data_IF_542646795918
#
_entry.id   IF_542646795918
#
_cell.length_a   1.000
_cell.length_b   1.000
_cell.length_c   1.000
_cell.angle_alpha   90.00
_cell.angle_beta   90.00
_cell.angle_gamma   90.00
#
_symmetry.space_group_name_H-M   'P 1'
#
loop_
_entity.id
_entity.type
_entity.pdbx_description
1 polymer ?
#
# COMPACT_ATOMS: atom_id res chain seq x y z
N UNK A 1 -13.91 8.76 -18.03
CA UNK A 1 -12.75 8.59 -18.88
C UNK A 1 -12.62 10.16 -19.25
N UNK A 2 -11.01 10.31 -18.34
CA UNK A 2 -11.11 12.13 -19.06
C UNK A 2 -11.01 11.83 -20.46
N UNK A 3 -11.12 13.12 -21.45
CA UNK A 3 -11.31 12.97 -22.98
C UNK A 3 -9.76 13.65 -23.16
N UNK A 4 -9.29 13.10 -24.19
CA UNK A 4 -7.90 13.64 -24.88
C UNK A 4 -8.62 15.17 -25.62
N UNK A 5 -7.88 16.04 -25.08
CA UNK A 5 -7.98 17.38 -25.85
C UNK A 5 -7.08 17.57 -26.54
N UNK A 6 -7.46 16.96 -27.72
CA UNK A 6 -6.91 17.54 -29.22
C UNK A 6 -7.16 19.42 -29.88
N UNK A 7 -5.68 20.06 -29.73
CA UNK A 7 -6.58 21.77 -30.54
C UNK A 7 -5.17 21.69 -31.39
N UNK A 8 -5.44 22.56 -32.59
CA UNK A 8 -4.43 23.36 -33.25
C UNK A 8 -4.75 24.51 -33.77
N UNK A 9 -3.69 25.45 -34.27
CA UNK A 9 -3.73 26.55 -34.96
C UNK A 9 -4.40 26.54 -36.63
N UNK A 10 -5.12 27.65 -36.90
CA UNK A 10 -5.13 27.46 -38.36
C UNK A 10 -4.57 28.65 -38.69
N UNK A 11 -3.21 29.41 -39.43
CA UNK A 11 -3.16 30.26 -40.02
C UNK A 11 -3.40 30.35 -41.56
N UNK A 12 -4.57 31.63 -41.72
CA UNK A 12 -4.64 31.88 -43.08
C UNK A 12 -4.41 32.93 -43.33
N UNK A 13 -4.17 33.51 -44.93
CA UNK A 13 -4.29 34.87 -45.10
C UNK A 13 -5.54 35.45 -46.64
N UNK A 14 -6.38 35.70 -46.10
CA UNK A 14 -7.53 36.10 -46.47
C UNK A 14 -8.30 37.83 -46.52
N UNK A 15 -8.63 38.42 -47.29
CA UNK A 15 -8.97 39.76 -46.59
C UNK A 15 -10.45 39.62 -46.86
N UNK A 16 -11.13 37.78 -46.80
CA UNK A 16 -12.56 37.69 -46.93
C UNK A 16 -13.07 37.05 -45.83
N UNK A 17 -14.07 37.03 -45.29
CA UNK A 17 -14.31 35.98 -43.92
C UNK A 17 -15.05 34.71 -44.61
N UNK A 18 -14.43 33.75 -43.92
CA UNK A 18 -14.31 32.03 -43.90
C UNK A 18 -15.94 32.16 -44.15
N UNK A 19 -16.66 31.26 -45.15
CA UNK A 19 -18.03 30.80 -44.88
C UNK A 19 -18.08 29.66 -44.40
N UNK A 20 -17.61 28.64 -45.25
CA UNK A 20 -17.29 27.08 -43.87
C UNK A 20 -15.51 26.65 -44.18
N UNK A 21 -15.47 25.69 -42.81
CA UNK A 21 -14.43 25.00 -42.41
C UNK A 21 -14.61 23.97 -41.96
N UNK A 22 -14.19 23.07 -42.61
CA UNK A 22 -14.41 21.49 -42.31
C UNK A 22 -12.46 20.85 -42.11
N UNK A 23 -12.66 19.65 -41.02
CA UNK A 23 -11.57 19.15 -40.82
C UNK A 23 -12.12 17.54 -41.23
N UNK A 24 -11.42 17.11 -41.86
CA UNK A 24 -11.48 15.26 -42.47
C UNK A 24 -10.28 14.10 -42.09
N UNK A 25 -10.48 13.72 -41.23
CA UNK A 25 -9.63 12.62 -40.42
C UNK A 25 -9.81 11.37 -40.38
N UNK A 26 -9.08 10.15 -40.63
CA UNK A 26 -9.74 8.91 -40.20
C UNK A 26 -9.87 8.57 -38.57
N UNK A 27 -10.81 8.02 -38.06
CA UNK A 27 -11.00 7.63 -36.88
C UNK A 27 -11.66 6.36 -36.88
N UNK A 28 -11.22 5.07 -36.11
CA UNK A 28 -9.71 5.47 -35.42
C UNK A 28 -8.51 5.76 -36.76
N UNK A 29 -7.08 6.07 -36.27
CA UNK A 29 -6.17 5.96 -36.99
C UNK A 29 -5.69 5.13 -38.07
N UNK A 30 -5.73 5.38 -38.70
CA UNK A 30 -5.48 3.99 -40.15
C UNK A 30 -6.80 3.10 -40.43
N UNK A 31 -8.07 3.77 -39.96
CA UNK A 31 -9.13 2.74 -40.27
C UNK A 31 -9.58 3.83 -41.34
N UNK A 32 -10.96 2.97 -42.01
CA UNK A 32 -11.38 3.14 -43.20
C UNK A 32 -12.80 4.12 -43.10
N UNK A 33 -13.27 4.46 -41.47
CA UNK A 33 -14.11 5.65 -41.60
C UNK A 33 -13.30 6.67 -41.66
N UNK A 34 -13.86 7.70 -42.09
CA UNK A 34 -13.44 8.97 -42.61
C UNK A 34 -14.97 9.84 -41.59
N UNK A 35 -13.73 10.70 -40.43
CA UNK A 35 -15.07 11.69 -40.10
C UNK A 35 -14.98 13.34 -40.47
N UNK A 36 -15.67 14.12 -40.80
CA UNK A 36 -16.13 15.32 -41.61
C UNK A 36 -16.27 15.49 -40.09
N UNK A 37 -15.40 16.66 -39.60
CA UNK A 37 -15.92 17.43 -38.36
C UNK A 37 -15.84 19.25 -38.64
N UNK A 38 -17.02 19.69 -38.60
CA UNK A 38 -17.06 20.94 -38.57
C UNK A 38 -16.64 21.90 -37.87
N UNK A 39 -15.99 23.19 -38.50
CA UNK A 39 -14.95 24.17 -37.26
C UNK A 39 -15.30 25.01 -37.99
N UNK A 40 -15.84 25.62 -38.20
CA UNK A 40 -16.29 27.05 -38.89
C UNK A 40 -16.55 28.33 -37.80
N UNK A 41 -17.15 27.64 -36.90
CA UNK A 41 -17.27 28.38 -35.60
C UNK A 41 -16.51 28.37 -34.78
N UNK A 42 -15.58 27.49 -34.58
CA UNK A 42 -14.32 27.60 -33.85
C UNK A 42 -13.36 28.15 -34.31
N UNK A 43 -13.12 28.05 -35.35
CA UNK A 43 -12.41 29.13 -36.34
C UNK A 43 -12.76 30.52 -36.33
N UNK A 44 -13.86 31.26 -36.02
CA UNK A 44 -13.92 32.15 -36.60
C UNK A 44 -14.06 33.29 -34.78
N UNK A 45 -14.03 32.06 -33.65
CA UNK A 45 -13.99 32.67 -32.21
C UNK A 45 -12.65 32.59 -31.90
N UNK A 46 -12.08 31.57 -32.08
CA UNK A 46 -10.14 31.27 -31.85
C UNK A 46 -10.03 30.55 -32.81
N UNK A 47 -9.11 31.25 -33.71
CA UNK A 47 -8.25 30.49 -34.44
C UNK A 47 -6.95 30.01 -34.29
N UNK A 48 -6.26 29.97 -32.90
CA UNK A 48 -5.51 29.48 -32.33
C UNK A 48 -5.78 28.56 -31.33
N UNK A 49 -6.85 27.77 -31.15
CA UNK A 49 -7.22 26.75 -30.34
C UNK A 49 -8.34 26.21 -31.08
N UNK A 50 -8.39 25.28 -31.99
CA UNK A 50 -9.61 24.76 -32.49
C UNK A 50 -9.37 23.48 -32.01
N UNK A 51 -10.21 22.72 -31.54
CA UNK A 51 -10.72 21.23 -30.70
C UNK A 51 -11.48 20.48 -31.75
N UNK A 52 -10.46 19.29 -31.44
CA UNK A 52 -11.19 18.18 -32.48
C UNK A 52 -11.67 17.39 -31.35
N UNK A 53 -13.00 16.90 -31.17
CA UNK A 53 -13.40 16.33 -30.53
C UNK A 53 -14.21 14.68 -30.67
N UNK A 54 -13.58 14.34 -31.44
CA UNK A 54 -14.04 12.91 -31.50
C UNK A 54 -12.88 11.99 -31.27
N UNK A 55 -11.37 12.74 -31.53
CA UNK A 55 -10.00 11.73 -31.75
C UNK A 55 -9.56 11.36 -30.06
N UNK A 56 -9.93 10.31 -29.68
CA UNK A 56 -9.68 9.88 -28.38
C UNK A 56 -9.04 8.54 -28.64
N UNK A 57 -8.19 8.21 -29.64
CA UNK A 57 -7.43 6.48 -30.05
C UNK A 57 -6.12 7.50 -30.08
N UNK A 58 -5.23 6.94 -29.69
CA UNK A 58 -3.62 7.08 -29.91
C UNK A 58 -3.30 6.87 -30.89
N UNK A 59 -2.40 7.49 -32.10
CA UNK A 59 -1.70 7.32 -33.27
C UNK A 59 -1.52 8.48 -33.99
N UNK A 60 -1.25 8.54 -35.41
CA UNK A 60 -0.99 9.28 -35.99
C UNK A 60 -2.10 9.48 -37.39
N UNK A 61 -2.86 10.82 -37.40
CA UNK A 61 -3.98 11.18 -37.91
C UNK A 61 -3.18 11.90 -38.85
N UNK A 62 -3.49 11.84 -40.38
CA UNK A 62 -3.41 12.54 -41.48
C UNK A 62 -5.26 13.51 -41.72
N UNK A 63 -5.40 14.47 -41.02
CA UNK A 63 -5.45 15.61 -41.13
C UNK A 63 -5.71 16.63 -42.81
N UNK A 64 -6.93 16.61 -43.28
CA UNK A 64 -7.71 17.41 -43.93
C UNK A 64 -7.94 18.63 -44.00
N UNK A 65 -7.99 19.99 -43.70
CA UNK A 65 -8.57 20.86 -43.73
C UNK A 65 -9.21 21.75 -44.74
N UNK A 66 -9.95 21.83 -45.01
CA UNK A 66 -11.17 22.49 -46.54
C UNK A 66 -11.18 23.67 -45.64
N UNK A 67 -10.92 24.64 -46.25
CA UNK A 67 -11.44 26.16 -45.86
C UNK A 67 -12.21 26.56 -47.14
N UNK A 68 -13.69 27.47 -46.98
CA UNK A 68 -14.36 27.73 -48.04
C UNK A 68 -14.66 29.03 -47.97
N UNK A 69 -14.01 30.03 -49.20
CA UNK A 69 -14.63 31.66 -49.29
C UNK A 69 -15.05 31.73 -50.27
N UNK A 70 -16.64 32.40 -50.28
CA UNK A 70 -17.86 32.55 -51.28
C UNK A 70 -17.60 31.36 -52.23
N UNK A 71 -17.57 30.09 -52.49
CA UNK A 71 -17.97 29.04 -53.03
C UNK A 71 -16.07 28.57 -53.63
N UNK A 72 -15.23 29.34 -53.38
CA UNK A 72 -13.67 29.01 -53.88
C UNK A 72 -13.56 27.63 -52.36
N UNK A 73 -12.87 26.74 -52.72
CA UNK A 73 -12.80 25.70 -51.99
C UNK A 73 -10.97 25.33 -51.79
N UNK A 74 -10.25 25.67 -50.88
CA UNK A 74 -8.76 25.45 -50.49
C UNK A 74 -8.56 24.32 -49.64
N UNK A 75 -7.19 23.56 -49.77
CA UNK A 75 -7.42 22.51 -49.16
C UNK A 75 -5.89 21.79 -48.29
N UNK A 76 -5.46 21.96 -47.43
CA UNK A 76 -4.84 21.77 -46.73
C UNK A 76 -4.29 20.21 -45.77
N UNK A 77 -3.04 19.60 -46.23
CA UNK A 77 -2.82 18.35 -45.40
C UNK A 77 -2.17 18.86 -44.06
N UNK A 78 -2.01 18.25 -42.99
CA UNK A 78 -1.11 18.47 -41.78
C UNK A 78 -1.28 16.76 -41.36
N UNK A 79 -0.05 16.78 -40.37
CA UNK A 79 -0.39 15.65 -39.74
C UNK A 79 -0.21 15.59 -37.96
N UNK A 80 -1.17 15.42 -37.57
CA UNK A 80 -1.27 15.24 -36.03
C UNK A 80 -1.18 13.88 -35.23
N UNK A 81 -0.20 13.77 -34.56
CA UNK A 81 0.82 12.80 -33.82
C UNK A 81 -0.01 12.79 -32.35
N UNK A 82 -0.87 11.77 -32.05
CA UNK A 82 -1.85 11.90 -30.90
C UNK A 82 -0.34 10.38 -29.83
N UNK A 83 0.12 10.70 -29.38
CA UNK A 83 1.01 10.01 -28.03
C UNK A 83 -0.02 9.61 -27.42
N UNK A 84 0.77 8.46 -26.99
CA UNK A 84 -0.12 7.87 -25.16
C UNK A 84 -0.81 8.96 -24.52
N UNK A 85 -2.85 8.76 -24.51
CA UNK A 85 -3.13 9.13 -22.76
C UNK A 85 -2.87 8.14 -21.93
N UNK A 86 -2.12 7.36 -21.94
CA UNK A 86 -2.12 6.12 -20.81
C UNK A 86 -1.96 6.55 -19.53
N UNK A 87 -2.46 6.69 -19.02
CA UNK A 87 -2.25 6.73 -17.44
C UNK A 87 -2.56 5.76 -16.48
N UNK A 88 -1.31 5.89 -15.83
CA UNK A 88 -1.33 5.01 -14.56
C UNK A 88 -2.43 4.78 -13.48
N UNK A 89 -3.19 4.03 -13.90
CA UNK A 89 -4.54 3.74 -12.93
C UNK A 89 -4.05 3.71 -11.91
N UNK A 90 -4.99 4.63 -11.20
CA UNK A 90 -4.64 4.58 -9.50
C UNK A 90 -5.47 3.63 -8.85
N UNK A 91 -4.63 2.56 -8.09
CA UNK A 91 -5.26 1.14 -7.48
C UNK A 91 -5.75 1.70 -6.31
N UNK A 92 -6.50 0.64 -5.91
CA UNK A 92 -7.73 0.81 -4.53
C UNK A 92 -7.40 0.01 -3.05
N UNK A 93 -7.59 0.32 -2.26
CA UNK A 93 -7.64 -0.46 -1.04
C UNK A 93 -8.50 -0.28 -0.58
N UNK A 94 -9.55 -2.19 -0.67
CA UNK A 94 -10.30 -2.26 -0.16
C UNK A 94 -10.99 -2.46 0.77
N UNK A 95 -9.98 -3.28 1.65
CA UNK A 95 -9.90 -3.71 3.19
C UNK A 95 -8.82 -3.62 3.99
N UNK A 96 -8.50 -3.01 4.73
CA UNK A 96 -7.53 -3.36 5.60
C UNK A 96 -8.01 -4.17 7.22
N UNK A 97 -7.37 -5.07 7.30
CA UNK A 97 -7.88 -6.22 8.29
C UNK A 97 -6.55 -6.16 9.50
N UNK A 98 -6.88 -6.34 10.66
CA UNK A 98 -5.73 -6.36 11.75
C UNK A 98 -6.11 -7.84 12.34
N UNK A 99 -5.41 -8.75 11.91
CA UNK A 99 -5.22 -10.10 12.54
C UNK A 99 -5.23 -10.07 14.59
N UNK A 100 -5.91 -11.27 14.94
CA UNK A 100 -5.60 -11.52 16.39
C UNK A 100 -4.34 -11.09 17.24
N UNK A 101 -3.07 -11.64 16.10
CA UNK A 101 -1.52 -10.84 16.41
C UNK A 101 -1.46 -9.43 16.08
N UNK A 102 -2.19 -8.62 15.93
CA UNK A 102 -1.87 -7.10 15.78
C UNK A 102 -1.12 -7.24 14.09
N UNK A 103 -1.02 -8.23 13.66
CA UNK A 103 -0.32 -8.06 11.81
C UNK A 103 -1.32 -7.71 11.32
N UNK A 104 -1.18 -6.78 10.44
CA UNK A 104 -2.09 -6.17 9.19
C UNK A 104 -1.87 -6.24 7.98
N UNK A 105 -3.17 -6.76 7.25
CA UNK A 105 -3.04 -6.80 6.03
C UNK A 105 -3.78 -6.20 5.17
N UNK A 106 -3.24 -5.90 4.00
CA UNK A 106 -4.48 -4.82 3.19
C UNK A 106 -4.58 -5.81 2.53
N UNK A 107 -5.93 -5.90 1.78
CA UNK A 107 -6.54 -6.18 0.99
C UNK A 107 -6.55 -5.03 -0.52
N UNK A 108 -6.02 -5.07 -1.43
CA UNK A 108 -6.08 -4.14 -2.46
C UNK A 108 -6.33 -4.38 -4.05
N UNK A 109 -6.63 -3.78 -4.55
CA UNK A 109 -7.01 -4.14 -6.49
C UNK A 109 -6.03 -2.89 -6.98
N UNK A 110 -5.45 -3.63 -7.71
CA UNK A 110 -4.53 -3.14 -9.24
C UNK A 110 -5.58 -2.89 -10.69
N UNK A 111 -5.80 -2.29 -10.83
CA UNK A 111 -6.56 -2.16 -12.42
C UNK A 111 -5.29 -2.09 -13.50
N UNK A 112 -5.32 -2.81 -14.37
CA UNK A 112 -4.87 -3.40 -15.44
C UNK A 112 -2.98 -3.16 -15.26
N UNK A 113 -2.96 -4.52 -14.66
CA UNK A 113 -1.45 -5.29 -14.64
C UNK A 113 -0.13 -5.11 -15.43
N UNK A 114 -0.71 -4.85 -17.18
CA UNK A 114 0.33 -5.31 -17.50
C UNK A 114 1.19 -3.82 -17.78
N UNK A 115 1.13 -2.74 -16.86
CA UNK A 115 1.94 -2.04 -17.20
C UNK A 115 2.66 -2.21 -15.75
N UNK A 116 2.29 -2.91 -14.59
CA UNK A 116 2.72 -2.60 -13.13
C UNK A 116 4.39 -3.04 -12.89
N UNK A 117 4.85 -2.16 -12.44
CA UNK A 117 6.26 -2.15 -12.15
C UNK A 117 6.51 -2.23 -10.51
N UNK A 118 5.54 -1.84 -9.58
CA UNK A 118 6.07 -1.71 -8.23
C UNK A 118 4.35 -0.80 -7.85
N UNK A 119 4.02 -1.12 -6.90
CA UNK A 119 3.25 -0.64 -5.92
C UNK A 119 3.97 0.12 -4.81
N UNK A 120 3.27 1.02 -4.38
CA UNK A 120 3.49 1.50 -3.03
C UNK A 120 2.56 1.90 -1.79
N UNK A 121 2.57 1.54 -0.36
CA UNK A 121 1.39 1.88 0.04
C UNK A 121 2.27 3.15 1.30
N UNK A 122 1.44 3.91 1.97
CA UNK A 122 1.89 4.68 3.31
C UNK A 122 0.73 4.57 4.25
N UNK A 123 1.38 4.78 5.45
CA UNK A 123 0.80 4.53 6.65
C UNK A 123 0.85 5.65 7.45
N UNK A 124 -0.04 6.47 8.16
CA UNK A 124 -0.38 8.25 8.55
C UNK A 124 -1.13 7.86 10.16
N UNK A 125 -1.02 8.79 10.86
CA UNK A 125 -1.70 9.21 11.40
C UNK A 125 -3.31 9.91 11.65
N UNK A 126 -2.80 10.69 10.20
CA UNK A 126 -4.22 11.58 9.85
C UNK A 126 -4.42 11.16 8.58
N UNK A 127 -5.72 11.79 8.36
CA UNK A 127 -6.19 11.43 6.59
C UNK A 127 -5.64 12.43 5.27
N UNK A 128 -4.89 13.47 6.15
CA UNK A 128 -4.71 14.21 4.97
C UNK A 128 -2.89 14.03 4.67
N UNK A 129 -2.56 12.81 5.16
CA UNK A 129 -1.28 12.45 5.36
C UNK A 129 0.09 13.08 5.77
N UNK A 130 -0.13 13.81 6.64
CA UNK A 130 0.69 15.33 7.05
C UNK A 130 1.65 14.39 8.12
N UNK A 131 1.51 13.33 8.95
CA UNK A 131 2.16 12.83 10.12
C UNK A 131 2.27 11.13 9.28
N UNK A 132 2.85 11.39 8.38
CA UNK A 132 3.23 9.58 8.00
C UNK A 132 4.08 8.76 8.49
N UNK A 133 3.94 7.59 8.84
CA UNK A 133 4.45 6.80 10.34
C UNK A 133 5.48 5.97 9.51
N UNK A 134 4.86 5.70 7.74
CA UNK A 134 5.28 4.34 7.54
C UNK A 134 5.48 4.35 5.85
N UNK A 135 6.54 3.89 5.10
CA UNK A 135 6.10 4.10 3.84
C UNK A 135 7.08 2.92 3.45
N UNK A 136 6.27 2.27 2.51
CA UNK A 136 7.22 0.77 1.40
C UNK A 136 6.63 1.03 0.05
N UNK A 137 7.96 1.27 -0.78
CA UNK A 137 7.88 1.20 -1.98
C UNK A 137 8.49 -0.78 -2.41
N UNK A 138 7.86 -1.51 -3.70
CA UNK A 138 8.19 -2.46 -3.84
C UNK A 138 7.42 -3.52 -3.62
N UNK A 139 6.30 -3.34 -2.83
CA UNK A 139 5.83 -5.00 -2.38
C UNK A 139 5.01 -5.60 -3.33
N UNK A 140 4.31 -5.37 -4.39
CA UNK A 140 3.88 -6.22 -5.93
C UNK A 140 4.39 -5.91 -6.88
N UNK A 141 4.66 -6.94 -8.01
CA UNK A 141 5.24 -6.98 -9.07
C UNK A 141 4.02 -7.09 -9.99
N UNK A 142 4.39 -7.41 -11.47
CA UNK A 142 3.77 -8.15 -12.17
C UNK A 142 3.06 -9.78 -12.07
N UNK A 143 3.35 -9.97 -10.84
CA UNK A 143 2.64 -11.06 -9.96
C UNK A 143 1.47 -11.22 -9.51
N UNK A 144 1.28 -9.93 -9.07
CA UNK A 144 -0.14 -9.03 -7.90
C UNK A 144 -0.68 -10.15 -7.69
N UNK A 145 -0.52 -9.65 -5.98
CA UNK A 145 -1.12 -10.66 -5.03
C UNK A 145 -2.39 -9.82 -4.32
N UNK A 146 -3.47 -10.24 -4.36
CA UNK A 146 -4.29 -9.15 -3.91
C UNK A 146 -4.06 -8.80 -2.43
N UNK A 147 -3.45 -9.38 -1.96
CA UNK A 147 -3.01 -9.03 -0.21
C UNK A 147 -1.79 -8.92 -0.22
N UNK A 148 -1.73 -8.05 0.83
CA UNK A 148 0.01 -7.49 1.62
C UNK A 148 -0.24 -7.80 2.66
N UNK A 149 0.92 -8.33 3.04
CA UNK A 149 0.83 -8.34 4.89
C UNK A 149 2.09 -7.45 5.02
N UNK A 150 1.40 -6.37 5.90
CA UNK A 150 2.15 -5.22 6.16
C UNK A 150 3.65 -4.94 6.83
N UNK A 151 4.59 -4.70 6.89
CA UNK A 151 6.10 -5.07 7.77
C UNK A 151 6.02 -4.53 8.66
N UNK A 152 5.55 -5.20 9.98
CA UNK A 152 5.27 -4.59 11.42
C UNK A 152 6.57 -4.31 11.59
N UNK A 153 7.82 -4.82 11.23
CA UNK A 153 9.27 -4.27 12.19
C UNK A 153 9.65 -3.12 11.48
N UNK A 154 9.44 -2.62 10.73
CA UNK A 154 10.17 -1.35 10.45
C UNK A 154 9.27 -0.31 10.21
N UNK A 155 7.79 -0.45 10.34
CA UNK A 155 7.00 0.76 10.20
C UNK A 155 6.60 1.48 11.70
N UNK A 156 7.14 1.09 13.14
CA UNK A 156 7.13 2.19 14.45
C UNK A 156 5.52 1.83 14.71
N UNK A 157 4.57 1.09 14.33
CA UNK A 157 3.12 1.34 14.37
C UNK A 157 2.94 1.32 15.40
N UNK A 158 2.14 2.16 16.03
CA UNK A 158 1.60 2.59 17.06
C UNK A 158 0.26 1.37 17.47
N UNK A 159 0.50 0.77 18.64
CA UNK A 159 -0.53 0.13 18.70
C UNK A 159 -2.25 1.26 19.26
N UNK A 160 -3.32 0.15 19.04
CA UNK A 160 -4.67 0.74 18.99
C UNK A 160 -4.63 1.99 18.97
N UNK A 161 -4.65 2.38 18.07
CA UNK A 161 -4.67 3.61 17.00
C UNK A 161 -5.16 3.87 15.93
N UNK A 162 -5.95 4.72 15.67
CA UNK A 162 -6.50 4.79 14.48
C UNK A 162 -5.43 5.33 13.56
N UNK A 163 -5.14 4.99 11.92
CA UNK A 163 -4.08 4.86 11.27
C UNK A 163 -5.15 5.41 10.04
N UNK A 164 -4.65 5.44 8.74
CA UNK A 164 -4.69 5.67 7.75
C UNK A 164 -4.07 5.09 6.35
N UNK A 165 -4.49 4.00 5.70
CA UNK A 165 -3.31 3.57 4.59
C UNK A 165 -4.02 3.83 3.34
N UNK A 166 -3.19 4.68 2.67
CA UNK A 166 -3.51 4.59 1.12
C UNK A 166 -2.34 3.71 0.26
N UNK A 167 -2.33 3.63 -1.40
CA UNK A 167 -1.65 3.10 -2.12
C UNK A 167 -1.71 4.00 -3.13
N UNK A 168 -0.51 3.83 -4.01
CA UNK A 168 0.01 4.13 -5.56
C UNK A 168 0.48 3.01 -6.24
N UNK A 169 0.51 3.30 -7.34
CA UNK A 169 1.44 2.17 -8.55
C UNK A 169 2.46 3.15 -9.37
N UNK A 170 3.30 2.36 -9.82
CA UNK A 170 4.50 2.95 -10.51
C UNK A 170 4.06 1.86 -11.99
N UNK A 171 4.13 2.81 -13.09
CA UNK A 171 3.74 1.77 -14.35
C UNK A 171 4.68 2.00 -15.14
N UNK A 172 5.00 0.99 -16.48
CA UNK A 172 6.43 1.48 -17.89
C UNK A 172 5.24 1.10 -19.15
N UNK A 173 5.43 2.29 -19.33
CA UNK A 173 6.45 3.89 -19.68
C UNK A 173 5.14 4.51 -18.82
N UNK A 174 3.89 4.62 -18.64
CA UNK A 174 3.40 5.41 -18.00
C UNK A 174 3.51 6.37 -16.51
N UNK A 175 4.68 6.10 -16.08
CA UNK A 175 5.16 6.95 -15.07
C UNK A 175 4.36 6.50 -13.63
N UNK A 176 3.88 7.53 -12.88
CA UNK A 176 3.21 7.16 -11.38
C UNK A 176 1.70 7.62 -11.31
N UNK A 177 0.85 6.55 -11.12
CA UNK A 177 -0.50 7.24 -10.42
C UNK A 177 -0.02 8.07 -9.31
N UNK A 178 -1.74 8.85 -9.33
CA UNK A 178 -2.21 9.26 -8.39
C UNK A 178 -1.81 8.44 -6.90
N UNK A 179 -2.11 8.86 -5.77
CA UNK A 179 -2.53 8.37 -4.50
C UNK A 179 -3.89 7.84 -4.54
N UNK A 180 -4.57 6.43 -4.13
CA UNK A 180 -5.82 6.40 -4.09
C UNK A 180 -6.27 7.12 -2.90
N UNK A 181 -7.63 6.64 -2.83
CA UNK A 181 -8.51 7.12 -1.37
C UNK A 181 -7.99 6.38 -0.21
N UNK A 182 -7.92 7.25 1.03
CA UNK A 182 -7.50 6.21 2.10
C UNK A 182 -8.56 5.17 2.95
N UNK A 183 -7.67 4.22 3.41
CA UNK A 183 -8.81 3.65 4.40
C UNK A 183 -8.17 3.80 5.93
N UNK A 184 -9.21 3.97 6.70
CA UNK A 184 -8.71 3.97 8.26
C UNK A 184 -9.05 2.49 8.71
N UNK A 185 -8.29 2.41 9.74
CA UNK A 185 -8.01 1.06 10.82
C UNK A 185 -7.57 1.27 12.04
N UNK A 186 -8.16 0.38 12.53
CA UNK A 186 -7.43 0.31 14.41
C UNK A 186 -6.13 -0.82 14.30
N UNK A 187 -5.08 -0.10 14.64
CA UNK A 187 -4.38 -1.01 14.87
C UNK A 187 -4.01 -1.66 15.81
N UNK A 188 -3.53 -3.13 15.96
CA UNK A 188 -3.55 -4.15 17.09
C UNK A 188 -2.19 -4.00 18.14
N UNK A 189 -1.74 -4.80 18.77
CA UNK A 189 -0.85 -5.29 19.81
C UNK A 189 0.37 -5.98 18.57
N UNK A 190 1.14 -5.55 17.81
CA UNK A 190 1.86 -6.52 17.10
C UNK A 190 2.80 -6.85 18.26
N UNK A 191 2.49 -7.92 18.91
CA UNK A 191 3.77 -8.83 19.87
C UNK A 191 4.52 -7.55 21.07
N UNK A 192 4.94 -7.96 21.77
CA UNK A 192 5.41 -8.01 23.22
C UNK A 192 6.63 -8.10 23.36
N UNK A 193 7.92 -7.43 23.74
CA UNK A 193 9.12 -7.89 24.39
C UNK A 193 8.76 -8.56 25.46
N UNK A 194 9.10 -9.55 25.79
CA UNK A 194 9.16 -10.17 26.98
C UNK A 194 10.46 -10.41 27.47
N UNK A 195 11.45 -11.06 28.53
CA UNK A 195 12.35 -11.68 29.51
C UNK A 195 11.54 -13.35 29.46
N UNK A 196 12.58 -14.17 28.81
CA UNK A 196 12.00 -15.64 29.19
C UNK A 196 12.96 -16.18 29.64
N UNK A 197 12.56 -17.48 30.53
CA UNK A 197 13.53 -17.94 31.34
C UNK A 197 13.19 -19.84 30.85
N UNK A 198 14.24 -20.48 30.73
CA UNK A 198 14.09 -21.79 30.31
C UNK A 198 14.06 -22.60 31.51
N UNK A 199 13.15 -23.99 31.53
CA UNK A 199 13.11 -25.04 32.66
C UNK A 199 14.63 -25.20 33.39
N UNK A 200 15.74 -24.96 33.28
CA UNK A 200 17.06 -25.45 33.08
C UNK A 200 17.19 -24.23 34.31
N UNK A 201 16.69 -23.43 34.29
CA UNK A 201 16.82 -22.21 35.21
C UNK A 201 15.75 -21.78 35.83
N UNK A 202 14.59 -22.54 36.32
CA UNK A 202 13.55 -22.15 37.11
C UNK A 202 14.03 -21.62 38.36
N UNK A 203 15.20 -22.10 38.61
CA UNK A 203 15.27 -21.52 39.92
C UNK A 203 16.09 -19.61 40.04
N UNK A 204 16.24 -19.33 38.78
CA UNK A 204 16.43 -17.74 38.94
C UNK A 204 15.97 -17.37 38.33
N UNK A 205 14.27 -16.92 38.56
CA UNK A 205 13.29 -16.22 38.40
C UNK A 205 13.98 -14.83 38.41
N UNK A 206 14.28 -14.08 39.49
CA UNK A 206 14.69 -12.89 38.99
C UNK A 206 15.88 -12.67 38.34
N UNK A 207 16.32 -13.10 37.28
CA UNK A 207 16.69 -12.56 35.95
C UNK A 207 16.20 -12.33 35.49
N UNK A 208 14.51 -12.24 35.17
CA UNK A 208 13.70 -11.95 34.26
C UNK A 208 13.57 -10.17 34.80
N UNK A 209 13.27 -10.24 35.85
CA UNK A 209 13.30 -8.90 36.47
C UNK A 209 14.46 -7.89 36.28
N UNK A 210 15.47 -8.60 35.84
CA UNK A 210 17.12 -6.78 35.63
C UNK A 210 17.35 -7.41 34.26
N UNK A 211 16.43 -8.89 33.08
CA UNK A 211 16.72 -9.02 32.14
C UNK A 211 18.08 -9.06 31.59
N UNK A 212 19.03 -10.12 32.74
CA UNK A 212 19.96 -10.41 32.87
C UNK A 212 20.33 -12.17 32.61
N UNK A 213 21.56 -12.40 32.29
CA UNK A 213 21.06 -13.61 32.08
C UNK A 213 20.93 -14.82 33.24
N UNK A 214 20.17 -15.62 33.24
CA UNK A 214 19.85 -16.62 31.94
C UNK A 214 18.59 -15.97 31.52
N UNK A 215 17.99 -15.09 31.73
CA UNK A 215 16.86 -14.56 30.75
C UNK A 215 17.45 -14.31 29.57
N UNK A 216 16.42 -14.55 28.47
CA UNK A 216 16.94 -14.52 27.30
C UNK A 216 15.42 -13.19 26.70
N UNK A 217 15.89 -12.17 25.87
CA UNK A 217 14.82 -11.19 25.40
C UNK A 217 14.39 -12.17 24.29
N UNK A 218 12.71 -12.04 24.25
CA UNK A 218 11.74 -12.61 23.11
C UNK A 218 11.01 -11.50 22.36
N UNK A 219 10.64 -11.30 21.21
CA UNK A 219 9.38 -10.76 21.18
C UNK A 219 8.04 -11.72 20.40
N UNK A 220 6.92 -11.87 21.64
CA UNK A 220 6.08 -12.80 21.55
C UNK A 220 4.76 -11.80 21.41
N UNK A 221 3.49 -12.84 20.99
CA UNK A 221 2.26 -12.19 20.95
C UNK A 221 1.51 -13.63 22.35
N UNK A 222 0.61 -12.64 22.45
CA UNK A 222 0.41 -13.64 23.82
C UNK A 222 -1.61 -13.79 23.36
N UNK A 223 -2.49 -14.61 23.50
CA UNK A 223 -3.60 -14.48 23.71
C UNK A 223 -4.62 -15.68 24.31
N UNK A 224 -5.74 -14.76 24.91
CA UNK A 224 -6.12 -13.46 24.93
C UNK A 224 -5.20 -12.55 25.61
N UNK A 225 -5.39 -11.68 24.94
CA UNK A 225 -4.89 -10.11 26.27
C UNK A 225 -5.60 -9.64 26.81
N UNK A 226 -5.94 -8.93 27.71
CA UNK A 226 -4.65 -9.19 28.92
C UNK A 226 -3.76 -10.93 29.50
N UNK A 227 -3.12 -10.73 29.61
CA UNK A 227 -2.53 -12.39 29.72
C UNK A 227 -3.04 -12.76 31.38
N UNK A 228 -3.54 -13.92 31.22
CA UNK A 228 -3.97 -14.62 32.26
C UNK A 228 -4.05 -16.31 32.36
N UNK A 229 -4.25 -17.22 33.04
CA UNK A 229 -4.17 -18.86 33.15
C UNK A 229 -4.91 -19.08 32.18
N UNK A 230 -4.66 -19.67 31.27
CA UNK A 230 -4.91 -19.91 30.26
C UNK A 230 -4.39 -19.26 28.98
N UNK A 231 -4.16 -18.76 28.47
CA UNK A 231 -3.39 -18.00 27.93
C UNK A 231 -2.09 -18.54 27.51
N UNK A 232 -2.14 -18.03 26.11
CA UNK A 232 -0.94 -19.09 24.86
C UNK A 232 -0.19 -17.91 24.75
N UNK A 233 1.08 -18.33 24.88
CA UNK A 233 2.37 -17.15 23.88
C UNK A 233 2.65 -17.95 22.51
N UNK A 234 2.49 -17.29 22.12
CA UNK A 234 2.80 -17.20 20.19
C UNK A 234 4.15 -16.57 19.57
N UNK A 235 4.85 -16.96 18.90
CA UNK A 235 5.62 -16.32 18.26
C UNK A 235 5.27 -15.18 17.06
N UNK A 236 5.87 -13.79 16.64
CA UNK A 236 5.42 -13.05 15.64
C UNK A 236 4.72 -13.56 14.17
N UNK A 237 5.15 -14.89 14.38
CA UNK A 237 5.15 -15.24 12.72
C UNK A 237 3.43 -16.01 13.41
N UNK A 238 3.11 -16.13 14.68
CA UNK A 238 1.65 -16.83 14.60
C UNK A 238 1.44 -18.06 15.39
N UNK A 239 3.21 -18.90 15.31
CA UNK A 239 3.08 -20.72 16.24
C UNK A 239 3.38 -20.36 17.40
N UNK A 240 2.70 -21.72 18.40
CA UNK A 240 2.75 -21.77 19.72
C UNK A 240 4.38 -21.57 19.91
N UNK A 241 4.66 -20.74 21.20
CA UNK A 241 6.45 -20.60 21.43
C UNK A 241 6.79 -21.75 21.94
N UNK A 242 6.72 -22.69 21.40
CA UNK A 242 7.47 -24.24 21.54
C UNK A 242 8.68 -23.90 21.34
N UNK A 243 9.98 -25.07 21.69
CA UNK A 243 11.31 -25.76 21.44
C UNK A 243 10.88 -25.61 19.92
N UNK A 244 10.71 -26.50 19.31
CA UNK A 244 10.64 -26.42 17.93
C UNK A 244 10.50 -25.52 17.09
N UNK A 245 9.43 -24.55 17.32
CA UNK A 245 8.82 -23.53 16.53
C UNK A 245 10.11 -22.66 16.99
N UNK A 246 10.19 -22.31 18.37
CA UNK A 246 11.61 -21.24 18.63
C UNK A 246 13.10 -21.47 18.00
N UNK A 247 13.05 -23.19 17.46
CA UNK A 247 14.12 -23.20 16.67
C UNK A 247 14.36 -22.94 15.81
N UNK A 248 13.02 -23.23 15.02
CA UNK A 248 13.06 -22.88 13.42
C UNK A 248 12.91 -21.50 13.05
N UNK A 249 12.35 -20.79 13.67
CA UNK A 249 11.82 -19.78 13.70
C UNK A 249 12.39 -18.25 14.18
N UNK A 250 12.82 -18.38 15.67
CA UNK A 250 13.92 -17.72 16.07
C UNK A 250 15.53 -17.98 16.48
N UNK A 251 16.25 -17.59 15.50
CA UNK A 251 17.26 -18.40 15.13
C UNK A 251 18.39 -17.29 16.48
N UNK A 252 18.27 -15.98 16.68
CA UNK A 252 18.50 -15.15 17.31
C UNK A 252 18.34 -15.45 18.89
N UNK A 253 17.29 -16.57 19.19
CA UNK A 253 17.03 -16.88 21.03
C UNK A 253 18.13 -17.42 21.54
N UNK A 254 18.43 -17.58 22.27
CA UNK A 254 19.28 -18.47 23.32
C UNK A 254 19.28 -19.62 23.43
N UNK A 255 20.52 -20.64 23.14
CA UNK A 255 20.09 -22.14 23.02
C UNK A 255 19.08 -22.94 23.83
N UNK A 256 19.42 -22.59 25.26
CA UNK A 256 18.51 -23.01 26.04
C UNK A 256 17.10 -22.96 25.66
N UNK A 257 16.96 -21.70 25.51
CA UNK A 257 14.78 -21.33 25.09
C UNK A 257 14.52 -22.98 23.55
N UNK A 258 15.60 -22.45 22.92
CA UNK A 258 15.92 -23.37 21.65
C UNK A 258 15.14 -25.28 21.96
N UNK A 259 16.17 -25.19 23.26
CA UNK A 259 16.37 -26.85 23.79
C UNK A 259 14.68 -27.01 24.26
N UNK A 260 14.71 -26.05 25.39
CA UNK A 260 14.14 -26.22 26.71
C UNK A 260 12.47 -25.69 26.70
N UNK A 261 12.43 -24.80 25.95
CA UNK A 261 11.32 -23.97 25.58
C UNK A 261 11.35 -22.82 26.82
N UNK A 262 10.15 -22.12 26.81
CA UNK A 262 9.77 -21.25 27.77
C UNK A 262 9.20 -21.47 28.92
N UNK A 263 9.51 -21.31 30.51
CA UNK A 263 9.05 -21.95 31.63
C UNK A 263 8.28 -20.76 32.27
N UNK A 264 9.43 -19.45 32.59
CA UNK A 264 8.96 -18.41 32.89
C UNK A 264 8.87 -16.97 31.95
N UNK A 265 8.00 -16.19 32.35
CA UNK A 265 7.91 -15.06 31.28
C UNK A 265 7.45 -13.75 31.91
N UNK A 266 8.15 -12.81 31.38
CA UNK A 266 7.59 -11.47 32.04
C UNK A 266 7.44 -10.78 30.88
N UNK A 267 6.39 -9.28 30.41
CA UNK A 267 6.33 -8.84 29.63
C UNK A 267 6.56 -7.32 29.87
N UNK A 268 7.79 -6.87 28.92
CA UNK A 268 8.45 -5.76 29.64
C UNK A 268 7.63 -4.17 29.06
N UNK A 269 6.26 -4.64 28.36
CA UNK A 269 5.46 -3.49 28.00
C UNK A 269 4.48 -2.98 29.68
N UNK A 270 4.73 -1.49 29.99
CA UNK A 270 3.93 -1.37 31.05
C UNK A 270 2.58 -0.23 30.41
N UNK A 271 1.37 -0.91 30.82
CA UNK A 271 0.04 -0.16 30.39
C UNK A 271 -1.26 -0.98 31.05
N UNK A 272 -2.10 -0.86 30.67
CA UNK A 272 -3.36 -1.08 31.33
C UNK A 272 -3.42 -2.76 30.71
N UNK A 273 -2.77 -3.57 30.08
CA UNK A 273 -3.14 -5.17 29.90
C UNK A 273 -1.59 -5.41 30.38
N UNK A 274 -0.65 -4.80 30.35
CA UNK A 274 0.57 -5.58 31.00
C UNK A 274 1.33 -4.71 31.97
N UNK A 275 1.65 -5.41 33.21
CA UNK A 275 2.08 -5.37 33.91
C UNK A 275 3.90 -5.70 33.77
N UNK A 276 4.74 -5.34 33.88
CA UNK A 276 6.19 -5.94 33.74
C UNK A 276 6.56 -6.49 34.94
N UNK A 277 5.56 -6.14 36.35
CA UNK A 277 6.27 -7.24 37.46
C UNK A 277 5.68 -8.18 37.62
N UNK A 278 4.82 -8.51 37.13
CA UNK A 278 3.64 -9.70 36.74
C UNK A 278 5.00 -10.87 36.18
N UNK A 279 5.03 -11.73 36.45
CA UNK A 279 5.77 -12.52 35.92
C UNK A 279 4.67 -14.19 36.08
N UNK A 280 5.31 -14.74 35.24
CA UNK A 280 3.64 -15.50 34.69
C UNK A 280 4.73 -17.48 34.39
N UNK A 281 4.03 -19.06 35.23
CA UNK A 281 4.45 -19.51 34.70
C UNK A 281 3.98 -20.27 33.56
N UNK A 282 4.24 -20.78 32.42
CA UNK A 282 4.28 -21.25 30.81
C UNK A 282 5.26 -22.66 31.36
N UNK A 283 4.09 -23.53 30.37
CA UNK A 283 4.06 -24.96 30.04
C UNK A 283 4.87 -24.89 28.74
N UNK A 284 6.10 -25.76 28.61
CA UNK A 284 6.88 -25.29 27.66
C UNK A 284 6.51 -26.15 26.24
N UNK A 285 5.86 -26.93 26.76
CA UNK A 285 5.58 -28.13 25.49
C UNK A 285 4.03 -27.53 25.19
N UNK A 286 3.31 -26.38 25.67
CA UNK A 286 2.01 -26.26 24.52
C UNK A 286 2.40 -24.14 24.38
N UNK A 287 2.88 -24.07 25.40
CA UNK A 287 3.23 -22.19 25.65
C UNK A 287 2.17 -21.55 26.02
N UNK A 288 0.99 -22.52 27.19
CA UNK A 288 0.19 -22.08 27.98
C UNK A 288 0.59 -21.34 29.56
N UNK A 289 0.08 -20.29 29.61
CA UNK A 289 0.34 -19.83 30.71
C UNK A 289 -0.50 -20.62 31.54
N UNK A 290 0.29 -21.13 33.15
CA UNK A 290 -0.50 -22.16 33.53
C UNK A 290 -0.71 -21.73 35.08
N UNK A 291 -0.10 -20.87 35.47
CA UNK A 291 0.10 -19.76 36.90
C UNK A 291 1.01 -18.02 36.33
N UNK A 292 -0.22 -17.74 37.67
CA UNK A 292 0.87 -16.08 37.76
C UNK A 292 1.42 -16.66 39.19
N UNK A 293 2.54 -16.12 38.94
CA UNK A 293 3.54 -15.71 40.01
C UNK A 293 3.09 -14.52 41.32
N UNK A 294 3.28 -15.37 42.24
CA UNK A 294 2.56 -13.96 43.90
C UNK A 294 4.26 -13.23 43.78
N UNK A 295 5.11 -14.07 43.57
CA UNK A 295 6.26 -12.90 43.98
C UNK A 295 6.57 -12.04 42.55
N UNK A 296 6.29 -11.07 42.31
CA UNK A 296 6.21 -9.44 41.48
C UNK A 296 8.04 -9.19 41.63
N UNK A 297 8.43 -8.95 40.42
CA UNK A 297 9.63 -7.86 40.10
C UNK A 297 9.26 -6.34 40.57
N UNK A 298 10.16 -6.42 41.88
CA UNK A 298 9.94 -4.89 42.59
C UNK A 298 10.20 -3.99 42.00
N UNK A 299 10.05 -2.87 41.86
CA UNK A 299 10.44 -1.86 41.16
C UNK A 299 11.22 -1.37 42.30
N UNK A 300 12.79 -0.89 42.24
CA UNK A 300 13.45 -0.23 43.20
C UNK A 300 13.53 1.48 42.21
#
# INVERSE_FOLDING_TARGET
>A
MEKCNVSFKIEYQSSETITNAFVKYKNPPGSTNEEKEDITNALLQDPNSIKLSKIQEVGDYDLEVELEINGVVDTKKATLIVGSCSYCETPKVLKVEVLDNGQIVMNYEVFNTGNLVAMEYQIAKDSEFKDIIYSKVGFSDMNYTQFENIDMRNGNIPDKTTLYIRIRKYCSPDGISRWSGFVPFDSGIWGVEAYCLPPDYERNINSLCHGISPAGLLKVVVKPTPPDVGSMIYLTNGKPAIPDNIREFEQNAPEELKKGGIRWITFLRSNSEFNPSLIYRVEPRTAEIGEIERDKCYEY
#
